data_IF_243770332360
#
_entry.id   IF_243770332360
#
_cell.length_a   1.000
_cell.length_b   1.000
_cell.length_c   1.000
_cell.angle_alpha   90.00
_cell.angle_beta   90.00
_cell.angle_gamma   90.00
#
_symmetry.space_group_name_H-M   'P 1'
#
loop_
_entity.id
_entity.type
_entity.pdbx_description
1 polymer ?
#
# COMPACT_ATOMS: atom_id res chain seq x y z
N UNK A 1 17.10 -29.14 -35.37
CA UNK A 1 17.74 -28.59 -34.78
C UNK A 1 16.92 -28.23 -33.82
N UNK A 2 17.60 -28.58 -32.38
CA UNK A 2 16.69 -28.60 -31.03
C UNK A 2 17.08 -27.22 -30.54
N UNK A 3 16.41 -26.60 -30.24
CA UNK A 3 16.74 -25.32 -29.68
C UNK A 3 16.64 -25.16 -28.32
N UNK A 4 17.74 -26.03 -27.57
CA UNK A 4 17.99 -25.79 -26.34
C UNK A 4 17.54 -24.36 -25.34
N UNK A 5 16.95 -24.51 -24.62
CA UNK A 5 16.07 -23.31 -23.64
C UNK A 5 17.24 -23.28 -22.60
N UNK A 6 18.11 -22.15 -22.59
CA UNK A 6 18.51 -22.24 -21.30
C UNK A 6 17.63 -21.19 -20.12
N UNK A 7 17.49 -22.14 -19.15
CA UNK A 7 16.93 -21.77 -18.17
C UNK A 7 17.94 -21.10 -17.75
N UNK A 8 18.34 -20.27 -17.42
CA UNK A 8 18.70 -19.04 -16.17
C UNK A 8 18.67 -19.12 -14.94
N UNK A 9 19.33 -19.92 -14.47
CA UNK A 9 18.80 -20.29 -13.39
C UNK A 9 19.65 -18.77 -12.16
N UNK A 10 18.51 -17.89 -12.20
CA UNK A 10 18.67 -16.43 -11.32
C UNK A 10 19.30 -17.13 -9.61
N UNK A 11 20.15 -17.41 -9.67
CA UNK A 11 20.74 -17.51 -7.73
C UNK A 11 20.73 -16.47 -7.68
N UNK A 12 19.62 -16.00 -6.49
CA UNK A 12 19.30 -15.11 -5.74
C UNK A 12 20.27 -14.68 -4.87
N UNK A 13 21.70 -14.72 -5.10
CA UNK A 13 22.83 -14.18 -4.79
C UNK A 13 22.18 -12.74 -3.82
N UNK A 14 22.13 -13.58 -2.51
CA UNK A 14 21.69 -12.35 -1.82
C UNK A 14 22.84 -11.81 -0.57
N UNK A 15 23.38 -10.80 -1.49
CA UNK A 15 23.76 -9.50 -0.42
C UNK A 15 22.77 -8.74 -0.39
N UNK A 16 22.34 -8.79 0.58
CA UNK A 16 20.98 -8.47 1.98
C UNK A 16 22.21 -7.08 1.62
N UNK A 17 21.74 -5.77 0.73
CA UNK A 17 22.69 -4.77 0.96
C UNK A 17 23.07 -4.27 2.87
N UNK A 18 24.07 -3.50 3.05
CA UNK A 18 24.64 -3.42 4.07
C UNK A 18 23.04 -3.15 4.67
N UNK A 19 22.70 -3.56 5.80
CA UNK A 19 21.64 -2.20 6.45
C UNK A 19 22.20 -1.18 6.81
N UNK A 20 22.33 -0.26 6.59
CA UNK A 20 21.72 0.94 7.15
C UNK A 20 21.10 0.53 8.42
N UNK A 21 22.25 0.93 9.52
CA UNK A 21 21.89 0.30 11.04
C UNK A 21 20.00 1.06 10.75
N UNK A 22 18.97 0.32 10.97
CA UNK A 22 17.54 0.28 10.54
C UNK A 22 17.43 0.92 11.77
N UNK A 23 16.69 2.11 12.28
CA UNK A 23 16.08 2.39 13.45
C UNK A 23 15.11 1.48 13.72
N UNK A 24 14.91 0.85 15.12
CA UNK A 24 14.12 0.20 15.07
C UNK A 24 13.18 0.98 15.92
N UNK A 25 12.01 0.95 15.18
CA UNK A 25 10.86 1.22 15.50
C UNK A 25 10.02 0.56 16.86
N UNK A 26 9.97 1.55 18.27
CA UNK A 26 9.01 1.63 19.08
C UNK A 26 7.99 2.28 19.18
N UNK A 27 6.83 1.11 19.93
CA UNK A 27 5.80 2.11 20.07
C UNK A 27 5.67 3.21 20.93
N UNK A 28 4.93 4.58 21.34
CA UNK A 28 4.67 5.23 21.76
C UNK A 28 4.19 4.45 23.16
N UNK A 29 3.38 3.66 23.29
CA UNK A 29 2.89 3.03 24.09
C UNK A 29 3.87 2.05 24.46
N UNK A 30 3.95 1.27 25.26
CA UNK A 30 5.64 0.06 25.84
C UNK A 30 5.31 -0.98 25.22
N UNK A 31 3.55 -1.66 25.58
CA UNK A 31 3.60 -2.78 24.86
C UNK A 31 2.91 -3.03 23.59
N UNK A 32 2.78 -1.91 22.65
CA UNK A 32 2.34 -1.67 21.95
C UNK A 32 2.95 -0.78 20.87
N UNK A 33 2.93 -1.48 18.79
CA UNK A 33 3.36 -0.95 17.71
C UNK A 33 2.68 -0.78 17.01
N UNK A 34 1.84 0.57 16.56
CA UNK A 34 0.90 0.42 15.77
C UNK A 34 1.73 0.88 13.81
N UNK A 35 0.71 -0.15 13.07
CA UNK A 35 1.61 0.36 11.82
C UNK A 35 0.38 1.04 11.02
N UNK A 36 0.53 1.91 10.26
CA UNK A 36 -0.76 2.28 9.58
C UNK A 36 -0.17 1.64 8.01
N UNK A 37 -0.97 0.86 7.41
CA UNK A 37 -1.25 0.62 5.45
C UNK A 37 -2.42 0.91 5.27
N UNK A 38 -1.70 2.49 4.40
CA UNK A 38 -2.76 3.27 3.59
C UNK A 38 -2.72 2.83 2.28
N UNK A 39 -3.77 3.22 1.21
CA UNK A 39 -3.91 3.61 0.08
C UNK A 39 -2.34 4.15 -0.63
N UNK A 40 -3.38 4.12 -2.08
CA UNK A 40 -3.00 5.10 -2.76
C UNK A 40 -2.97 6.57 -2.57
N UNK A 41 -2.04 7.36 -2.39
CA UNK A 41 -1.23 8.33 -2.35
C UNK A 41 -0.49 9.39 -3.21
N UNK A 42 -1.07 10.02 -3.75
CA UNK A 42 -0.47 10.70 -5.13
C UNK A 42 -1.00 12.77 -4.63
N UNK A 43 -0.15 13.17 -4.63
CA UNK A 43 0.02 14.55 -4.08
C UNK A 43 -0.54 15.47 -4.89
N UNK A 44 -1.20 15.44 -6.29
CA UNK A 44 -1.74 15.84 -7.50
C UNK A 44 -1.29 16.66 -8.59
N UNK A 45 -0.05 17.41 -8.30
CA UNK A 45 0.17 18.31 -9.19
C UNK A 45 -0.21 18.73 -10.46
N UNK A 46 -0.23 17.04 -10.96
CA UNK A 46 -0.95 17.58 -12.35
C UNK A 46 -1.94 17.42 -12.60
N UNK A 47 -2.75 17.05 -11.87
CA UNK A 47 -4.53 17.13 -11.80
C UNK A 47 -4.35 18.89 -11.32
N UNK A 48 -4.16 19.19 -10.34
CA UNK A 48 -4.07 20.80 -9.51
C UNK A 48 -3.81 21.64 -11.02
N UNK A 49 -2.58 21.94 -11.80
CA UNK A 49 -2.35 22.11 -12.02
C UNK A 49 -3.29 22.48 -13.78
N UNK A 50 -3.99 21.20 -14.22
CA UNK A 50 -5.08 20.96 -15.60
C UNK A 50 -6.13 21.54 -14.83
N UNK A 51 -6.24 21.43 -13.66
CA UNK A 51 -7.94 22.28 -13.57
C UNK A 51 -8.14 23.39 -13.11
N UNK A 52 -6.78 24.12 -12.26
CA UNK A 52 -6.58 25.66 -12.78
C UNK A 52 -6.35 26.09 -14.23
N UNK A 53 -5.80 25.24 -15.41
CA UNK A 53 -5.93 25.64 -16.61
C UNK A 53 -7.15 25.60 -17.48
N UNK A 54 -7.97 24.86 -16.52
CA UNK A 54 -9.15 24.78 -16.85
C UNK A 54 -10.33 25.99 -16.17
N UNK A 55 -9.60 27.00 -15.68
CA UNK A 55 -10.47 27.68 -14.77
C UNK A 55 -11.18 27.41 -13.41
N UNK A 56 -10.23 26.57 -12.53
CA UNK A 56 -10.74 25.72 -11.76
C UNK A 56 -9.86 26.23 -10.95
N UNK A 57 -9.71 26.05 -9.57
CA UNK A 57 -8.43 26.49 -8.86
C UNK A 57 -7.87 25.42 -8.24
N UNK A 58 -6.29 25.65 -7.94
CA UNK A 58 -5.16 24.91 -7.80
C UNK A 58 -5.17 24.89 -5.95
N UNK A 59 -5.95 23.79 -5.17
CA UNK A 59 -6.34 23.86 -3.91
C UNK A 59 -4.64 23.45 -2.94
N UNK A 60 -3.44 23.19 -4.13
CA UNK A 60 -2.43 23.19 -3.38
C UNK A 60 -1.49 24.36 -3.58
N UNK A 61 -2.10 25.44 -4.29
CA UNK A 61 -1.26 26.60 -4.56
C UNK A 61 -2.15 27.46 -3.42
N UNK A 62 -3.28 27.12 -3.42
CA UNK A 62 -4.08 28.15 -2.48
C UNK A 62 -3.88 27.41 -1.11
N UNK A 63 -3.70 26.47 -0.65
CA UNK A 63 -4.53 25.76 0.78
C UNK A 63 -2.91 25.49 1.46
N UNK A 64 -2.05 24.98 0.49
CA UNK A 64 -0.53 24.08 0.73
C UNK A 64 -0.80 22.95 0.72
N UNK A 65 0.11 21.92 0.40
CA UNK A 65 0.20 20.63 0.78
C UNK A 65 -0.40 20.19 1.88
N UNK A 66 -0.01 20.65 3.13
CA UNK A 66 -0.21 20.29 4.46
C UNK A 66 -2.09 20.30 4.75
N UNK A 67 -2.84 21.17 3.91
CA UNK A 67 -4.39 21.38 3.58
C UNK A 67 -4.83 19.75 3.14
N UNK A 68 -4.58 19.00 2.69
CA UNK A 68 -5.30 17.39 2.59
C UNK A 68 -5.35 16.36 3.34
N UNK A 69 -4.38 16.67 3.68
CA UNK A 69 -3.81 15.45 5.22
C UNK A 69 -4.40 16.02 7.04
N UNK A 70 -4.88 17.52 6.68
CA UNK A 70 -5.35 17.81 8.09
C UNK A 70 -6.31 17.11 8.91
N UNK A 71 -7.43 16.55 8.37
CA UNK A 71 -8.92 15.34 8.71
C UNK A 71 -7.79 14.08 8.91
N UNK A 72 -6.77 13.66 9.00
CA UNK A 72 -5.84 12.67 9.17
C UNK A 72 -4.94 12.82 10.07
N UNK A 73 -4.95 13.82 10.84
CA UNK A 73 -3.97 13.86 11.65
C UNK A 73 -4.01 12.86 12.83
N UNK A 74 -5.36 12.55 13.14
CA UNK A 74 -5.60 11.84 14.47
C UNK A 74 -5.05 9.98 14.26
N UNK A 75 -5.71 9.89 13.35
CA UNK A 75 -4.64 8.62 12.77
C UNK A 75 -3.58 8.61 12.49
N UNK A 76 -2.54 9.94 12.27
CA UNK A 76 -0.95 10.17 11.80
C UNK A 76 -0.90 9.58 12.72
N UNK A 77 -1.04 10.68 14.14
CA UNK A 77 -0.60 10.76 15.32
C UNK A 77 -0.55 9.08 16.56
N UNK A 78 -1.49 8.64 15.91
CA UNK A 78 -1.85 7.13 16.53
C UNK A 78 -1.09 6.04 16.03
N UNK A 79 -0.59 6.11 15.02
CA UNK A 79 0.08 5.67 14.55
C UNK A 79 2.42 5.33 14.63
N UNK A 80 2.87 4.38 14.68
CA UNK A 80 4.50 4.83 14.84
C UNK A 80 5.19 4.32 13.31
N UNK A 81 4.18 3.37 12.37
CA UNK A 81 5.02 3.49 10.98
C UNK A 81 3.79 3.51 10.11
N UNK A 82 4.49 3.70 9.22
CA UNK A 82 3.44 3.80 7.84
C UNK A 82 3.69 3.08 6.86
N UNK A 83 3.17 2.52 6.18
CA UNK A 83 3.30 1.95 4.55
C UNK A 83 1.82 2.13 3.87
N UNK A 84 2.95 2.95 2.48
CA UNK A 84 1.75 3.72 1.75
C UNK A 84 1.81 3.07 0.28
N UNK A 85 1.34 3.20 -0.35
CA UNK A 85 1.19 3.02 -1.44
C UNK A 85 1.79 4.70 -2.64
N UNK A 86 3.03 5.40 -3.25
CA UNK A 86 3.30 6.64 -3.51
C UNK A 86 2.96 6.06 -5.06
N UNK A 87 1.86 6.66 -5.44
CA UNK A 87 1.25 6.66 -7.12
C UNK A 87 1.82 8.13 -7.86
N UNK A 88 2.51 8.27 -7.33
CA UNK A 88 2.87 9.56 -8.35
C UNK A 88 4.61 9.67 -8.08
N UNK A 89 5.63 9.80 -9.64
CA UNK A 89 7.14 10.53 -8.88
C UNK A 89 6.89 11.70 -8.20
N UNK A 90 8.20 11.46 -7.90
CA UNK A 90 8.95 12.42 -7.00
C UNK A 90 9.73 13.67 -7.81
N UNK A 91 9.45 14.34 -8.72
CA UNK A 91 10.36 14.90 -9.70
C UNK A 91 9.70 16.34 -10.25
N UNK A 92 10.85 17.12 -10.28
CA UNK A 92 10.32 18.46 -10.92
C UNK A 92 10.29 18.26 -12.52
N UNK A 93 10.40 16.98 -13.52
CA UNK A 93 9.93 16.55 -14.78
C UNK A 93 8.38 16.86 -15.07
N UNK A 94 8.71 17.34 -16.65
CA UNK A 94 7.18 17.44 -16.99
C UNK A 94 7.05 16.93 -18.25
N UNK A 95 7.92 15.67 -18.42
CA UNK A 95 7.98 15.42 -20.34
C UNK A 95 7.04 14.32 -20.22
N UNK A 96 6.64 14.56 -21.44
CA UNK A 96 5.07 13.72 -22.04
C UNK A 96 6.07 12.40 -22.80
N UNK A 97 6.14 11.13 -22.17
CA UNK A 97 7.24 10.78 -22.57
C UNK A 97 6.10 8.93 -23.25
N UNK A 98 5.04 9.19 -22.64
CA UNK A 98 4.58 7.64 -23.18
C UNK A 98 3.01 8.29 -23.94
N UNK A 99 3.23 7.78 -25.27
CA UNK A 99 2.05 8.37 -26.37
C UNK A 99 0.62 7.64 -25.78
N UNK A 100 -0.44 7.58 -25.72
CA UNK A 100 -1.43 7.06 -25.10
C UNK A 100 -1.94 6.06 -24.19
N UNK A 101 -0.92 7.18 -22.79
CA UNK A 101 -1.28 7.09 -21.58
C UNK A 101 -1.91 7.95 -21.22
N UNK A 102 -3.05 7.53 -20.45
CA UNK A 102 -4.37 9.22 -20.61
C UNK A 102 -3.76 9.92 -18.99
N UNK A 103 -3.29 9.26 -17.82
CA UNK A 103 -2.84 10.05 -17.02
C UNK A 103 -2.02 9.67 -16.86
N UNK A 104 -0.71 11.17 -17.09
CA UNK A 104 1.03 11.04 -16.45
C UNK A 104 0.68 11.82 -15.27
N UNK A 105 1.44 11.55 -13.86
CA UNK A 105 1.12 11.86 -12.45
C UNK A 105 2.44 12.25 -12.58
N UNK A 106 3.23 13.58 -11.68
CA UNK A 106 4.05 14.29 -11.15
C UNK A 106 3.96 14.89 -9.96
N UNK A 107 4.41 14.75 -9.04
CA UNK A 107 4.67 15.52 -7.98
C UNK A 107 6.08 16.40 -7.32
N UNK A 108 6.08 17.72 -7.00
CA UNK A 108 7.47 18.50 -6.41
C UNK A 108 7.56 18.02 -5.63
N UNK A 109 8.89 17.20 -5.84
CA UNK A 109 9.54 17.01 -4.09
C UNK A 109 10.28 17.87 -2.74
N UNK A 110 10.26 19.65 -3.58
CA UNK A 110 10.66 20.58 -2.82
C UNK A 110 9.49 20.53 -1.94
N UNK A 111 7.83 20.28 -2.15
CA UNK A 111 7.07 20.46 -1.23
C UNK A 111 6.85 19.67 -0.62
N UNK A 112 7.44 18.30 -0.49
CA UNK A 112 7.43 17.11 0.08
C UNK A 112 7.59 17.67 1.80
N UNK A 113 8.43 17.91 1.97
CA UNK A 113 8.90 18.36 3.37
C UNK A 113 7.85 18.52 4.40
N UNK A 114 6.91 19.34 4.25
CA UNK A 114 5.94 19.89 4.75
C UNK A 114 5.16 18.76 4.97
N UNK A 115 4.80 17.94 4.27
CA UNK A 115 4.05 16.98 4.66
C UNK A 115 4.60 15.40 5.19
N UNK A 116 5.79 15.04 4.78
CA UNK A 116 6.69 14.07 5.56
C UNK A 116 6.61 14.24 7.25
N UNK A 117 6.95 15.86 7.64
CA UNK A 117 7.08 15.90 8.95
C UNK A 117 5.56 15.46 9.83
N UNK A 118 5.07 15.38 9.27
CA UNK A 118 3.71 14.81 9.75
C UNK A 118 3.11 13.35 9.79
N UNK A 119 3.78 12.67 8.93
CA UNK A 119 4.08 11.65 8.33
C UNK A 119 4.67 10.85 9.37
N UNK A 120 5.54 10.73 9.91
CA UNK A 120 7.12 10.47 10.63
C UNK A 120 7.58 9.11 9.71
N UNK A 121 7.96 8.25 11.05
CA UNK A 121 8.42 6.89 9.96
C UNK A 121 7.41 6.60 8.93
N UNK A 122 8.39 6.22 8.14
CA UNK A 122 7.52 5.87 6.47
C UNK A 122 8.29 4.94 5.81
N UNK A 123 7.34 3.69 4.81
CA UNK A 123 7.76 3.38 3.39
C UNK A 123 6.91 3.56 2.54
N UNK A 124 7.62 3.70 1.92
CA UNK A 124 6.47 3.54 0.25
C UNK A 124 6.60 2.25 -1.04
N UNK A 125 5.46 1.78 -0.99
CA UNK A 125 5.40 0.93 -2.41
C UNK A 125 5.58 1.82 -3.37
N UNK A 126 6.32 1.24 -4.39
CA UNK A 126 6.59 2.25 -5.98
C UNK A 126 6.06 1.01 -6.70
N UNK A 127 5.70 -0.24 -6.54
CA UNK A 127 4.83 -1.24 -7.41
C UNK A 127 3.84 -0.83 -7.90
N UNK A 128 3.68 0.07 -9.01
CA UNK A 128 2.32 1.20 -9.47
C UNK A 128 2.26 1.26 -10.85
N UNK A 129 1.69 1.59 -11.58
CA UNK A 129 1.12 2.61 -12.54
C UNK A 129 1.52 3.37 -12.83
N UNK A 130 2.47 4.17 -11.84
CA UNK A 130 2.30 5.87 -12.15
C UNK A 130 3.81 6.06 -11.44
N UNK A 131 4.48 5.00 -11.13
CA UNK A 131 5.90 5.40 -10.39
C UNK A 131 6.90 5.42 -12.12
N UNK A 132 6.95 5.43 -13.37
CA UNK A 132 8.03 5.35 -14.37
C UNK A 132 6.63 6.64 -15.03
N UNK A 133 6.18 7.40 -14.91
CA UNK A 133 5.18 8.36 -15.86
C UNK A 133 6.09 9.69 -15.97
N UNK A 134 7.71 9.59 -15.32
CA UNK A 134 8.63 10.48 -16.00
C UNK A 134 9.51 9.77 -16.45
N UNK A 135 9.54 8.82 -16.62
CA UNK A 135 10.71 7.82 -17.03
C UNK A 135 11.08 7.13 -15.51
N UNK A 136 12.35 6.51 -16.67
CA UNK A 136 13.51 5.78 -15.74
C UNK A 136 14.18 6.97 -14.83
N UNK A 137 14.20 8.60 -15.28
CA UNK A 137 14.90 9.45 -14.75
C UNK A 137 13.87 10.30 -13.49
N UNK A 138 12.67 10.12 -14.17
CA UNK A 138 11.98 10.64 -12.90
C UNK A 138 11.37 9.19 -11.53
N UNK A 139 11.80 8.39 -12.19
CA UNK A 139 11.50 7.14 -10.69
C UNK A 139 13.42 7.03 -10.05
N UNK A 140 14.23 8.18 -10.20
CA UNK A 140 15.82 8.38 -10.12
C UNK A 140 15.45 9.10 -8.92
N UNK A 141 14.85 10.77 -9.63
CA UNK A 141 14.28 11.22 -8.60
C UNK A 141 13.79 11.06 -7.66
N UNK A 142 12.42 10.22 -7.41
CA UNK A 142 11.54 9.61 -6.86
C UNK A 142 12.88 9.07 -5.77
N UNK A 143 13.61 8.12 -5.95
CA UNK A 143 13.89 7.85 -4.99
C UNK A 143 15.55 8.41 -4.30
N UNK A 144 15.73 9.56 -4.78
CA UNK A 144 16.43 10.57 -4.21
C UNK A 144 16.07 11.55 -3.30
N UNK A 145 14.85 11.48 -3.87
CA UNK A 145 13.63 12.59 -2.97
C UNK A 145 13.40 11.66 -1.53
N UNK A 146 13.16 10.21 -1.62
CA UNK A 146 12.64 9.54 -0.57
C UNK A 146 13.86 9.41 0.37
N UNK A 147 14.77 9.07 -0.36
CA UNK A 147 16.23 8.96 0.54
C UNK A 147 16.37 10.14 1.45
N UNK A 148 16.44 11.77 0.79
CA UNK A 148 16.21 12.79 1.71
C UNK A 148 15.41 12.91 2.55
N UNK A 149 14.12 12.88 2.51
CA UNK A 149 13.23 12.51 3.78
C UNK A 149 13.22 11.37 4.52
N UNK A 150 14.06 10.62 4.67
CA UNK A 150 14.53 9.29 5.18
C UNK A 150 13.61 8.35 5.39
N UNK A 151 12.79 8.19 3.65
CA UNK A 151 11.56 7.76 3.89
C UNK A 151 11.73 6.28 2.60
N UNK A 152 11.94 5.08 3.57
CA UNK A 152 11.78 4.21 2.84
C UNK A 152 11.37 3.87 1.49
N UNK A 153 11.28 3.10 0.58
CA UNK A 153 10.70 2.56 -1.07
C UNK A 153 10.82 1.17 -1.02
N UNK A 154 10.07 0.84 -1.66
CA UNK A 154 9.92 -1.02 -2.10
C UNK A 154 9.41 -1.15 -3.47
N UNK A 155 9.53 -2.14 -4.33
CA UNK A 155 8.55 -2.84 -5.46
C UNK A 155 8.57 -1.60 -6.76
N UNK A 156 10.03 -0.88 -6.70
CA UNK A 156 10.68 -0.51 -7.95
C UNK A 156 12.00 -0.60 -7.82
N UNK A 157 13.29 -0.32 -8.55
CA UNK A 157 14.12 -0.67 -8.48
C UNK A 157 15.00 -0.15 -9.99
N UNK A 158 16.68 -0.25 -10.39
CA UNK A 158 16.89 0.24 -11.12
C UNK A 158 17.34 -0.94 -11.64
N UNK A 159 16.83 -1.97 -11.58
CA UNK A 159 16.96 -3.53 -12.50
C UNK A 159 16.04 -4.37 -11.82
N UNK A 160 15.58 -5.47 -12.01
CA UNK A 160 14.75 -6.59 -11.45
C UNK A 160 15.06 -6.85 -10.14
N UNK A 161 16.52 -6.88 -9.70
CA UNK A 161 16.84 -7.70 -8.72
C UNK A 161 16.98 -6.86 -7.42
N UNK A 162 16.69 -5.32 -7.72
CA UNK A 162 16.73 -3.89 -6.69
C UNK A 162 14.89 -4.34 -6.72
N UNK A 163 14.46 -4.22 -7.27
CA UNK A 163 12.79 -4.04 -7.20
C UNK A 163 12.05 -5.15 -7.27
N UNK A 164 12.80 -6.32 -6.70
CA UNK A 164 12.37 -7.27 -6.33
C UNK A 164 12.62 -7.71 -4.18
N UNK A 165 13.37 -6.45 -4.21
CA UNK A 165 13.17 -6.57 -2.87
C UNK A 165 12.38 -6.11 -1.67
N UNK A 166 12.39 -6.71 -1.01
CA UNK A 166 10.95 -6.08 0.42
C UNK A 166 11.41 -4.92 1.05
N UNK A 167 10.92 -4.28 1.61
CA UNK A 167 11.01 -3.73 2.79
C UNK A 167 11.15 -4.55 3.79
N UNK A 168 12.57 -4.32 5.11
CA UNK A 168 12.33 -5.14 6.36
C UNK A 168 12.21 -3.51 7.46
N UNK A 169 12.04 -3.73 7.94
CA UNK A 169 11.81 -3.19 9.28
C UNK A 169 11.82 -4.14 10.14
N UNK A 170 12.69 -3.52 11.45
CA UNK A 170 13.00 -3.99 12.64
C UNK A 170 11.66 -3.47 13.70
N UNK A 171 10.86 -4.36 14.46
CA UNK A 171 10.15 -3.89 15.79
C UNK A 171 10.11 -4.02 17.03
N UNK A 172 9.99 -3.20 17.61
CA UNK A 172 10.16 -4.14 19.18
C UNK A 172 8.96 -3.54 20.38
N UNK A 173 8.57 -4.47 20.31
CA UNK A 173 7.04 -4.32 21.47
C UNK A 173 7.41 -4.99 22.98
N UNK A 174 7.69 -3.83 23.83
CA UNK A 174 7.94 -4.23 24.93
C UNK A 174 9.42 -5.45 25.22
N UNK A 175 9.24 -6.49 25.61
CA UNK A 175 10.58 -7.24 25.69
C UNK A 175 11.06 -8.14 23.99
N UNK A 176 9.22 -8.30 23.23
CA UNK A 176 9.83 -8.44 21.92
C UNK A 176 10.01 -8.19 21.14
N UNK A 177 10.83 -8.85 19.85
CA UNK A 177 11.59 -8.25 18.56
C UNK A 177 11.47 -8.90 17.29
N UNK A 178 10.66 -8.49 16.52
CA UNK A 178 10.47 -9.45 14.94
C UNK A 178 10.65 -8.42 14.12
N UNK A 179 10.49 -8.68 12.28
CA UNK A 179 10.70 -8.03 11.41
C UNK A 179 9.54 -8.11 10.81
N UNK A 180 8.91 -6.50 10.58
CA UNK A 180 7.96 -6.57 9.80
C UNK A 180 8.89 -6.45 7.94
N UNK A 181 8.12 -7.41 7.50
CA UNK A 181 8.46 -7.51 6.05
C UNK A 181 7.22 -6.96 4.94
N UNK A 182 7.79 -5.99 3.96
CA UNK A 182 6.64 -6.11 2.93
C UNK A 182 7.17 -6.06 1.87
N UNK A 183 6.27 -6.42 1.04
CA UNK A 183 6.96 -6.98 -0.51
C UNK A 183 6.04 -6.28 -1.75
N UNK A 184 6.20 -5.61 -2.57
CA UNK A 184 5.62 -4.90 -3.43
C UNK A 184 5.40 -5.90 -4.47
N UNK A 185 3.97 -5.24 -5.29
CA UNK A 185 3.62 -6.04 -6.46
C UNK A 185 3.00 -5.17 -7.28
N UNK A 186 3.20 -4.96 -8.62
CA UNK A 186 2.28 -4.44 -9.48
C UNK A 186 1.74 -5.52 -10.91
N UNK A 187 0.61 -5.93 -10.88
CA UNK A 187 -0.47 -6.26 -11.79
C UNK A 187 0.52 -6.68 -12.98
N UNK A 188 0.16 -7.70 -13.77
CA UNK A 188 0.53 -7.72 -15.04
C UNK A 188 -0.04 -7.21 -15.35
N UNK A 189 0.06 -5.87 -16.55
CA UNK A 189 -0.84 -5.44 -17.69
C UNK A 189 0.08 -5.63 -18.83
N UNK A 190 -0.23 -6.04 -20.55
CA UNK A 190 0.36 -5.67 -21.78
C UNK A 190 0.67 -4.63 -22.13
N UNK A 191 -0.41 -3.70 -21.53
CA UNK A 191 -0.15 -1.94 -22.37
C UNK A 191 1.43 -1.42 -21.48
N UNK A 192 1.96 -2.05 -20.31
CA UNK A 192 2.68 -1.28 -19.24
C UNK A 192 3.60 -2.34 -19.50
N UNK A 193 3.40 -3.57 -20.16
CA UNK A 193 4.22 -4.23 -20.72
C UNK A 193 5.57 -3.56 -21.47
N UNK A 194 4.69 -4.13 -22.94
CA UNK A 194 4.93 -3.84 -24.33
C UNK A 194 4.96 -2.65 -24.88
N UNK A 195 4.37 -1.63 -24.42
CA UNK A 195 4.16 -0.42 -24.46
C UNK A 195 4.80 0.60 -23.80
N UNK A 196 4.47 0.73 -22.74
CA UNK A 196 5.10 1.49 -21.82
C UNK A 196 6.23 1.20 -21.06
N UNK A 197 6.90 -0.27 -21.38
CA UNK A 197 8.14 -0.61 -20.80
C UNK A 197 8.09 -0.47 -19.00
N UNK A 198 7.24 -0.46 -18.07
CA UNK A 198 7.25 0.16 -16.74
C UNK A 198 7.72 -1.14 -16.21
N UNK A 199 7.86 -2.41 -16.03
CA UNK A 199 8.34 -3.61 -15.58
C UNK A 199 10.25 -3.51 -15.59
N UNK A 200 10.58 -3.38 -14.37
CA UNK A 200 11.98 -3.89 -14.13
C UNK A 200 12.38 -5.25 -14.74
N UNK A 201 14.00 -4.44 -15.34
CA UNK A 201 14.50 -6.04 -16.10
C UNK A 201 15.83 -6.27 -15.32
N UNK A 202 16.50 -6.89 -15.89
CA UNK A 202 17.82 -7.09 -15.54
C UNK A 202 18.60 -6.19 -15.60
N UNK A 203 18.09 -5.27 -16.94
CA UNK A 203 19.31 -4.73 -16.81
C UNK A 203 18.57 -2.67 -17.34
N UNK A 204 17.18 -2.78 -16.86
CA UNK A 204 16.95 -1.72 -16.90
C UNK A 204 15.63 -1.07 -15.51
N UNK A 205 15.40 -0.08 -15.26
CA UNK A 205 14.87 0.31 -14.40
C UNK A 205 13.36 -0.30 -14.62
N UNK A 206 12.81 -0.13 -13.79
CA UNK A 206 11.01 -0.48 -13.39
C UNK A 206 10.56 -0.73 -11.99
N UNK A 207 8.96 -0.96 -12.62
CA UNK A 207 8.53 -1.48 -11.54
C UNK A 207 8.47 -2.81 -11.00
N UNK A 208 8.06 -3.44 -9.84
CA UNK A 208 8.80 -5.14 -9.57
C UNK A 208 6.82 -5.72 -10.44
N UNK A 209 6.66 -6.11 -11.29
CA UNK A 209 5.37 -6.77 -11.96
C UNK A 209 5.87 -8.28 -10.99
N UNK A 210 4.07 -8.01 -10.65
CA UNK A 210 3.39 -8.91 -9.56
C UNK A 210 3.59 -10.74 -10.48
N UNK A 211 4.52 -11.22 -10.22
CA UNK A 211 4.91 -12.72 -10.72
C UNK A 211 4.65 -14.11 -9.20
N UNK A 212 3.21 -14.33 -9.54
CA UNK A 212 2.70 -15.49 -8.03
C UNK A 212 3.84 -16.13 -8.25
N UNK A 213 4.35 -16.87 -8.80
CA UNK A 213 5.66 -18.31 -8.81
C UNK A 213 6.74 -17.73 -8.29
N UNK A 214 7.58 -16.54 -8.47
CA UNK A 214 8.28 -15.76 -7.88
C UNK A 214 8.39 -14.96 -7.01
N UNK A 215 7.08 -14.60 -6.49
CA UNK A 215 6.56 -14.34 -5.35
C UNK A 215 6.90 -15.50 -4.11
N UNK A 216 6.02 -16.39 -4.24
CA UNK A 216 5.88 -17.96 -3.53
C UNK A 216 7.68 -18.12 -3.13
N UNK A 217 8.74 -18.44 -4.53
CA UNK A 217 9.77 -18.89 -4.11
C UNK A 217 10.70 -17.89 -2.77
N UNK A 218 10.32 -16.68 -3.03
CA UNK A 218 10.93 -15.49 -2.46
C UNK A 218 10.61 -15.60 -1.12
N UNK A 219 9.28 -15.46 -0.97
CA UNK A 219 8.38 -15.80 0.62
C UNK A 219 8.82 -17.15 1.75
N UNK A 220 9.14 -17.99 0.56
CA UNK A 220 9.18 -19.49 0.70
C UNK A 220 10.95 -19.73 1.60
N UNK A 221 12.00 -18.49 0.87
CA UNK A 221 12.97 -17.98 0.96
C UNK A 221 13.26 -17.01 2.68
N UNK A 222 12.53 -16.44 2.44
CA UNK A 222 12.25 -15.12 3.79
C UNK A 222 11.87 -16.16 4.69
N UNK A 223 11.10 -17.20 4.84
CA UNK A 223 10.88 -17.99 6.02
C UNK A 223 11.56 -19.01 6.66
N UNK A 224 12.86 -19.20 5.63
CA UNK A 224 13.64 -19.94 6.18
C UNK A 224 14.65 -18.94 6.43
N UNK A 225 14.87 -17.75 6.34
CA UNK A 225 15.71 -16.97 6.96
C UNK A 225 15.59 -16.29 8.09
N UNK A 226 14.07 -15.63 8.08
CA UNK A 226 13.65 -15.25 8.90
C UNK A 226 11.99 -15.90 9.31
N UNK A 227 12.13 -16.92 10.28
CA UNK A 227 10.57 -17.52 10.00
C UNK A 227 9.87 -17.13 11.02
N UNK A 228 9.99 -15.62 11.79
CA UNK A 228 9.53 -15.18 12.92
C UNK A 228 8.86 -13.27 12.48
N UNK A 229 9.56 -13.21 10.84
CA UNK A 229 8.91 -12.25 10.23
C UNK A 229 7.14 -12.21 9.94
N UNK A 230 6.44 -10.83 10.19
CA UNK A 230 5.14 -10.85 10.02
C UNK A 230 5.42 -10.27 8.36
N UNK A 231 5.03 -10.92 7.34
CA UNK A 231 4.83 -10.51 6.25
C UNK A 231 3.88 -10.14 5.78
N UNK A 232 4.01 -8.82 5.37
CA UNK A 232 2.42 -8.79 4.17
C UNK A 232 3.04 -8.70 2.99
N UNK A 233 2.50 -8.76 2.09
CA UNK A 233 2.15 -8.63 0.26
C UNK A 233 1.33 -7.42 0.10
N UNK A 234 2.12 -6.66 -0.68
CA UNK A 234 1.19 -4.91 -0.93
C UNK A 234 1.22 -5.36 -2.35
N UNK A 235 -0.16 -5.22 -3.17
CA UNK A 235 0.14 -5.60 -4.34
C UNK A 235 -0.88 -4.09 -4.61
N UNK A 236 -0.76 -3.42 -6.17
CA UNK A 236 -1.12 -2.25 -7.28
C UNK A 236 -1.71 -3.02 -8.22
N UNK A 237 -3.21 -2.65 -8.25
CA UNK A 237 -4.04 -3.33 -9.25
C UNK A 237 -4.79 -1.98 -9.88
N UNK A 238 -4.89 -1.95 -11.37
CA UNK A 238 -4.67 -0.99 -12.35
C UNK A 238 -6.95 -1.22 -12.69
N UNK A 239 -7.28 -2.13 -11.63
CA UNK A 239 -8.95 -2.13 -11.60
C UNK A 239 -9.62 -1.06 -11.01
N UNK A 240 -9.43 0.21 -11.67
CA UNK A 240 -10.21 1.34 -10.87
C UNK A 240 -12.04 1.47 -11.44
N UNK A 241 -12.14 1.41 -10.17
CA UNK A 241 -13.77 1.69 -9.54
C UNK A 241 -14.54 0.25 -9.53
N UNK A 242 -13.85 -0.71 -10.23
CA UNK A 242 -14.46 -2.12 -9.86
C UNK A 242 -13.96 -3.37 -8.50
N UNK A 243 -15.34 -3.82 -8.38
CA UNK A 243 -15.09 -4.86 -7.28
C UNK A 243 -14.05 -5.95 -7.96
N UNK A 244 -13.65 -6.62 -6.69
CA UNK A 244 -12.44 -7.78 -7.42
C UNK A 244 -12.79 -8.86 -8.81
N UNK A 245 -11.94 -9.02 -9.43
CA UNK A 245 -12.43 -10.07 -10.06
C UNK A 245 -11.58 -11.25 -9.92
N UNK A 246 -12.11 -12.58 -10.31
CA UNK A 246 -11.66 -14.53 -10.20
C UNK A 246 -10.47 -14.54 -10.35
N UNK A 247 -9.13 -13.44 -11.60
CA UNK A 247 -8.19 -13.77 -11.75
C UNK A 247 -7.30 -12.89 -10.07
N UNK A 248 -8.05 -11.35 -9.53
CA UNK A 248 -7.29 -11.21 -8.57
C UNK A 248 -7.44 -12.26 -7.20
N UNK A 249 -8.51 -12.69 -7.34
CA UNK A 249 -9.05 -14.08 -6.15
C UNK A 249 -7.77 -14.79 -5.95
N UNK A 250 -7.53 -15.28 -7.43
CA UNK A 250 -6.73 -16.47 -7.01
C UNK A 250 -5.28 -16.02 -6.80
N UNK A 251 -4.90 -15.14 -7.48
CA UNK A 251 -3.36 -14.59 -7.66
C UNK A 251 -3.28 -14.13 -5.96
N UNK A 252 -4.30 -13.59 -4.78
CA UNK A 252 -4.07 -13.32 -3.67
C UNK A 252 -4.03 -14.60 -2.98
N UNK A 253 -4.96 -15.60 -3.05
CA UNK A 253 -5.14 -16.68 -2.41
C UNK A 253 -3.33 -17.41 -2.58
N UNK A 254 -3.09 -17.39 -3.78
CA UNK A 254 -2.07 -17.84 -4.10
C UNK A 254 -0.37 -17.53 -3.40
N UNK A 255 -1.22 -15.72 -3.20
CA UNK A 255 0.13 -15.41 -2.41
C UNK A 255 -0.25 -15.72 -0.68
N UNK A 256 -1.61 -16.14 -0.11
CA UNK A 256 -2.05 -16.54 1.13
C UNK A 256 -0.97 -17.91 1.28
N UNK A 257 -1.20 -18.53 0.39
CA UNK A 257 -0.77 -19.84 0.24
C UNK A 257 0.56 -20.29 0.78
N UNK A 258 1.72 -19.19 -0.21
CA UNK A 258 2.89 -19.57 0.47
C UNK A 258 3.40 -18.72 1.35
N UNK A 259 2.92 -18.01 2.54
CA UNK A 259 2.75 -17.99 4.00
C UNK A 259 2.82 -16.70 4.10
N UNK A 260 2.35 -15.98 3.46
CA UNK A 260 2.45 -14.11 3.69
C UNK A 260 1.17 -14.32 4.93
N UNK A 261 1.14 -13.35 5.58
CA UNK A 261 0.31 -12.79 6.80
C UNK A 261 -0.86 -12.46 6.89
N UNK A 262 -0.86 -10.92 5.62
CA UNK A 262 -1.88 -10.20 5.39
C UNK A 262 -1.49 -9.55 3.83
N UNK A 263 -2.16 -9.85 3.28
CA UNK A 263 -2.33 -9.57 1.90
C UNK A 263 -3.26 -8.20 1.88
N UNK A 264 -2.91 -7.48 1.18
CA UNK A 264 -3.33 -5.52 1.06
C UNK A 264 -2.86 -5.21 -0.50
N UNK A 265 -4.17 -5.18 -1.13
CA UNK A 265 -4.24 -4.27 -2.47
C UNK A 265 -4.68 -2.62 -2.14
N UNK A 266 -4.13 -1.91 -3.31
CA UNK A 266 -4.61 -0.60 -3.85
C UNK A 266 -4.21 -0.55 -5.23
N UNK A 267 -5.27 0.67 -5.99
CA UNK A 267 -4.99 1.01 -7.09
C UNK A 267 -6.74 1.06 -7.39
N UNK A 268 -7.56 0.14 -7.39
CA UNK A 268 -8.68 0.32 -7.48
C UNK A 268 -9.57 1.89 -6.68
N UNK A 269 -8.80 2.40 -6.20
CA UNK A 269 -9.15 4.04 -6.00
C UNK A 269 -10.21 4.13 -4.61
N UNK A 270 -10.91 3.00 -4.17
CA UNK A 270 -12.38 2.24 -3.47
C UNK A 270 -11.90 1.33 -2.67
N UNK A 271 -13.12 1.72 -1.78
CA UNK A 271 -12.69 0.14 -1.10
C UNK A 271 -13.52 -1.06 -1.72
N UNK A 272 -12.93 -2.02 -1.35
CA UNK A 272 -13.38 -3.82 -1.85
C UNK A 272 -13.91 -4.71 -0.58
N UNK A 273 -13.91 -5.66 -1.32
CA UNK A 273 -13.87 -7.02 -0.42
C UNK A 273 -13.19 -6.67 0.66
N UNK A 274 -13.20 -7.65 1.96
CA UNK A 274 -11.98 -7.84 2.92
C UNK A 274 -12.92 -9.78 3.12
N UNK A 275 -11.42 -10.70 2.85
CA UNK A 275 -12.23 -12.27 2.92
C UNK A 275 -11.53 -12.41 4.02
N UNK A 276 -11.91 -13.85 4.93
CA UNK A 276 -11.14 -14.73 5.58
C UNK A 276 -10.42 -16.45 5.48
N UNK A 277 -9.46 -16.08 4.42
CA UNK A 277 -9.15 -17.50 3.85
C UNK A 277 -9.12 -18.83 4.85
N UNK A 278 -9.14 -18.45 6.14
CA UNK A 278 -9.35 -19.53 7.50
C UNK A 278 -7.78 -19.50 7.36
N UNK A 279 -6.58 -19.22 7.25
CA UNK A 279 -5.35 -18.45 7.43
C UNK A 279 -4.89 -17.05 8.23
N UNK A 280 -5.69 -16.26 7.48
CA UNK A 280 -6.00 -14.83 7.35
C UNK A 280 -6.41 -13.94 6.50
N UNK A 281 -6.00 -12.45 7.07
CA UNK A 281 -7.51 -11.44 5.55
C UNK A 281 -6.72 -11.32 4.89
N UNK A 282 -7.34 -11.04 3.92
CA UNK A 282 -6.88 -10.28 2.43
C UNK A 282 -7.88 -8.97 2.43
N UNK A 283 -7.57 -7.87 2.26
CA UNK A 283 -8.20 -6.53 2.36
C UNK A 283 -7.89 -6.64 0.26
N UNK A 284 -8.69 -6.50 -0.45
CA UNK A 284 -9.12 -6.83 -1.70
C UNK A 284 -8.80 -5.18 -2.59
N UNK A 285 -9.26 -4.50 -1.87
CA UNK A 285 -8.60 -2.81 -2.11
C UNK A 285 -8.92 -1.96 -0.82
N UNK A 286 -7.98 -0.87 -0.24
CA UNK A 286 -7.92 -0.38 1.02
C UNK A 286 -8.24 1.08 0.04
N UNK A 287 -8.29 1.59 -1.01
CA UNK A 287 -8.72 2.93 -1.64
C UNK A 287 -7.79 3.89 -1.43
N UNK A 288 -8.08 5.29 -1.95
CA UNK A 288 -7.28 6.26 -1.68
C UNK A 288 -6.83 6.29 0.00
N UNK A 289 -5.46 6.51 0.36
CA UNK A 289 -5.11 8.26 1.56
C UNK A 289 -5.56 9.02 1.48
N UNK A 290 -4.40 9.25 0.31
CA UNK A 290 -4.58 10.74 -0.11
C UNK A 290 -4.25 10.81 -1.74
N UNK A 291 -5.27 11.30 -2.32
CA UNK A 291 -5.32 11.44 -4.06
C UNK A 291 -5.85 12.91 -4.22
N UNK A 292 -5.08 13.77 -4.69
CA UNK A 292 -5.84 15.04 -4.90
C UNK A 292 -6.38 15.35 -6.37
N UNK A 293 -6.97 14.26 -6.61
CA UNK A 293 -7.92 14.20 -8.76
C UNK A 293 -9.34 14.29 -8.42
N UNK A 294 -9.74 14.90 -8.65
CA UNK A 294 -11.19 14.27 -8.69
C UNK A 294 -11.77 13.14 -9.53
N UNK A 295 -12.37 12.39 -8.48
CA UNK A 295 -12.79 10.71 -8.36
C UNK A 295 -13.80 10.68 -9.03
N UNK A 296 -13.87 9.67 -9.86
CA UNK A 296 -14.92 8.88 -10.95
C UNK A 296 -16.05 8.41 -10.46
N UNK A 297 -15.89 8.42 -8.78
CA UNK A 297 -17.10 7.70 -8.14
C UNK A 297 -18.46 7.61 -8.44
N UNK A 298 -18.95 8.70 -9.08
CA UNK A 298 -20.30 9.06 -9.39
C UNK A 298 -20.23 8.40 -10.96
N UNK A 299 -19.52 8.44 -11.97
CA UNK A 299 -19.98 7.78 -13.44
C UNK A 299 -19.41 6.24 -12.90
N UNK A 300 -18.91 5.50 -12.30
CA UNK A 300 -18.97 3.97 -11.93
C UNK A 300 -19.99 3.57 -11.04
N UNK A 301 -21.08 4.63 -9.89
CA UNK A 301 -21.52 4.37 -8.90
C UNK A 301 -20.49 3.40 -7.72
N UNK A 302 -19.40 3.56 -8.13
CA UNK A 302 -18.78 2.99 -6.51
C UNK A 302 -18.72 3.90 -5.31
N UNK A 303 -18.32 3.05 -4.28
CA UNK A 303 -18.29 3.84 -2.94
C UNK A 303 -17.23 4.65 -2.56
N UNK A 304 -17.54 5.97 -2.11
CA UNK A 304 -16.31 6.92 -1.88
C UNK A 304 -15.50 6.78 -0.64
N UNK A 305 -15.60 5.53 -0.39
CA UNK A 305 -15.12 4.97 1.03
C UNK A 305 -13.70 4.30 0.38
N UNK A 306 -12.94 4.28 1.32
CA UNK A 306 -10.85 4.07 1.76
C UNK A 306 -11.39 3.29 3.17
N UNK A 307 -10.37 2.55 3.27
CA UNK A 307 -10.38 1.24 4.53
C UNK A 307 -8.65 1.27 4.98
N UNK A 308 -8.34 3.07 5.36
CA UNK A 308 -7.04 2.70 5.86
C UNK A 308 -6.83 2.13 6.97
N UNK A 309 -5.55 0.76 6.92
CA UNK A 309 -5.94 -0.55 7.55
C UNK A 309 -4.53 0.15 8.69
N UNK A 310 -5.08 -0.24 10.47
CA UNK A 310 -3.74 -0.12 11.19
C UNK A 310 -3.65 -1.55 11.58
N UNK A 311 -2.41 -2.05 11.90
CA UNK A 311 -1.58 -3.80 12.07
C UNK A 311 -1.23 -3.07 13.73
N UNK A 312 -2.09 -3.91 14.48
CA UNK A 312 -1.53 -3.28 15.93
C UNK A 312 -0.68 -4.37 16.78
N UNK A 313 0.50 -4.41 16.72
CA UNK A 313 1.36 -5.41 17.20
C UNK A 313 1.23 -5.31 18.81
N UNK A 314 0.89 -5.77 19.64
CA UNK A 314 1.17 -5.44 21.22
C UNK A 314 1.09 -7.00 22.29
N UNK A 315 1.57 -6.81 23.38
CA UNK A 315 1.96 -7.79 24.04
C UNK A 315 0.81 -8.23 24.65
N UNK A 316 0.08 -9.40 24.59
CA UNK A 316 -0.97 -9.61 25.64
C UNK A 316 -0.41 -11.40 26.54
N UNK A 317 -0.61 -11.46 27.59
CA UNK A 317 -0.40 -12.67 28.08
C UNK A 317 1.12 -13.00 28.30
N UNK A 318 1.96 -12.22 27.98
CA UNK A 318 3.29 -12.64 27.43
C UNK A 318 3.68 -12.45 26.34
N UNK A 319 2.40 -13.14 25.25
CA UNK A 319 2.91 -13.35 23.85
C UNK A 319 2.19 -12.74 23.03
N UNK A 320 3.61 -11.95 21.90
CA UNK A 320 3.33 -10.74 20.97
C UNK A 320 1.72 -11.40 19.91
N UNK A 321 0.99 -10.71 20.08
CA UNK A 321 -0.23 -10.70 19.22
C UNK A 321 -0.49 -9.71 18.21
N UNK A 322 -1.27 -9.95 17.23
CA UNK A 322 -1.65 -8.78 15.97
C UNK A 322 -3.36 -8.45 16.09
N UNK A 323 -3.36 -7.25 15.90
CA UNK A 323 -4.79 -6.79 15.76
C UNK A 323 -5.01 -6.21 14.33
N UNK A 324 -6.39 -5.88 13.84
CA UNK A 324 -6.25 -5.64 12.54
C UNK A 324 -7.27 -4.91 12.71
N UNK A 325 -7.41 -3.32 12.36
CA UNK A 325 -8.49 -2.49 12.47
C UNK A 325 -8.33 -1.69 11.27
N UNK A 326 -9.62 -1.35 10.36
CA UNK A 326 -9.72 -0.21 9.45
C UNK A 326 -10.35 1.07 10.21
N UNK A 327 -10.11 2.04 9.61
CA UNK A 327 -10.69 3.43 10.31
C UNK A 327 -11.02 3.80 8.40
N UNK A 328 -12.52 3.55 8.23
CA UNK A 328 -13.10 3.90 7.38
C UNK A 328 -12.77 5.45 6.98
N UNK A 329 -12.55 6.12 5.71
CA UNK A 329 -12.43 7.39 5.30
C UNK A 329 -13.22 7.62 3.94
N UNK A 330 -14.17 8.95 4.08
CA UNK A 330 -14.30 9.67 2.72
C UNK A 330 -13.72 9.84 1.91
N UNK A 331 -13.14 9.01 0.63
CA UNK A 331 -11.86 9.74 0.02
C UNK A 331 -12.33 10.44 -1.63
N UNK A 332 -13.64 10.39 -1.94
CA UNK A 332 -14.23 11.33 -3.11
C UNK A 332 -14.75 12.99 -2.77
N UNK A 333 -13.08 13.64 -3.65
CA UNK A 333 -12.73 15.03 -3.30
C UNK A 333 -14.02 15.52 -3.99
N UNK A 334 -14.98 15.08 -4.85
CA UNK A 334 -16.25 15.49 -5.04
C UNK A 334 -16.75 15.93 -3.33
N UNK A 335 -16.91 15.67 -2.43
CA UNK A 335 -17.84 15.14 -1.19
C UNK A 335 -16.91 16.23 -0.28
N UNK A 336 -15.30 15.95 -0.46
CA UNK A 336 -14.79 15.86 0.57
C UNK A 336 -13.74 17.69 0.32
N UNK A 337 -13.77 18.03 -0.61
CA UNK A 337 -13.02 19.08 -1.12
C UNK A 337 -11.09 19.07 -0.71
N UNK A 338 -10.73 17.48 -0.82
CA UNK A 338 -9.25 16.92 -1.27
C UNK A 338 -8.88 17.07 0.34
N UNK A 339 -9.86 17.23 1.25
CA UNK A 339 -9.77 16.75 2.76
C UNK A 339 -10.60 15.44 3.33
N UNK A 340 -9.41 14.62 2.61
CA UNK A 340 -10.39 13.21 2.98
C UNK A 340 -10.20 13.25 4.88
N UNK A 341 -11.80 12.45 5.28
CA UNK A 341 -12.25 12.49 6.37
C UNK A 341 -12.72 11.21 6.95
N UNK A 342 -12.20 11.26 7.65
CA UNK A 342 -13.11 9.81 8.61
C UNK A 342 -14.80 9.72 8.43
N UNK A 343 -15.47 8.51 8.48
CA UNK A 343 -17.10 8.71 8.06
C UNK A 343 -17.84 9.40 9.25
N UNK A 344 -18.95 9.58 9.24
CA UNK A 344 -20.18 9.81 9.78
C UNK A 344 -20.76 8.30 10.34
N UNK A 345 -21.20 8.64 11.29
CA UNK A 345 -22.16 7.05 11.74
C UNK A 345 -22.65 6.73 10.71
N UNK A 346 -23.84 7.29 10.11
CA UNK A 346 -24.35 7.05 8.67
C UNK A 346 -23.79 6.54 7.72
N UNK A 347 -22.21 6.81 7.41
CA UNK A 347 -21.55 6.43 6.63
C UNK A 347 -20.69 5.75 6.93
N UNK A 348 -20.63 5.26 7.72
CA UNK A 348 -19.52 3.92 8.97
C UNK A 348 -20.79 2.75 8.39
N UNK A 349 -22.19 3.05 8.47
CA UNK A 349 -23.09 2.10 8.44
C UNK A 349 -23.33 1.66 7.14
N UNK A 350 -22.90 2.77 6.30
CA UNK A 350 -23.00 2.28 4.65
C UNK A 350 -22.13 1.43 4.51
N UNK A 351 -20.57 1.81 4.42
CA UNK A 351 -19.32 0.96 4.57
C UNK A 351 -19.86 -0.62 5.31
N UNK A 352 -20.32 -0.67 6.38
CA UNK A 352 -20.65 -1.98 7.38
C UNK A 352 -21.34 -2.72 6.48
N UNK A 353 -22.49 -2.03 6.14
CA UNK A 353 -23.61 -2.90 5.17
C UNK A 353 -23.16 -3.46 3.58
N UNK A 354 -22.34 -2.98 3.14
CA UNK A 354 -21.14 -3.43 1.77
C UNK A 354 -20.71 -4.36 2.36
N UNK A 355 -19.36 -3.86 3.05
CA UNK A 355 -18.39 -5.03 3.22
C UNK A 355 -19.25 -6.81 3.69
N UNK A 356 -20.51 -6.18 4.12
CA UNK A 356 -20.95 -7.32 4.86
C UNK A 356 -21.67 -7.81 4.29
N UNK A 357 -22.15 -7.51 2.95
CA UNK A 357 -22.41 -7.89 1.55
C UNK A 357 -21.47 -8.58 0.32
N UNK A 358 -20.52 -8.00 0.22
CA UNK A 358 -19.23 -7.97 -0.32
C UNK A 358 -18.59 -9.08 -0.04
N UNK A 359 -18.05 -8.95 0.96
CA UNK A 359 -17.13 -9.60 1.79
C UNK A 359 -17.34 -11.38 2.47
N UNK A 360 -16.23 -12.24 2.55
CA UNK A 360 -16.47 -13.63 2.68
C UNK A 360 -15.60 -13.88 4.22
N UNK A 361 -15.79 -14.00 5.18
CA UNK A 361 -15.66 -14.57 6.36
C UNK A 361 -16.90 -15.21 6.90
N UNK A 362 -16.37 -16.95 7.70
CA UNK A 362 -16.81 -17.64 8.10
C UNK A 362 -16.37 -17.49 9.41
N UNK A 363 -18.13 -17.33 10.62
CA UNK A 363 -18.15 -17.36 10.98
C UNK A 363 -17.66 -18.66 12.29
N UNK A 364 -17.94 -20.07 11.50
CA UNK A 364 -17.52 -20.96 11.80
C UNK A 364 -15.86 -21.60 12.05
N UNK A 365 -14.94 -20.39 11.65
CA UNK A 365 -14.00 -20.28 11.57
C UNK A 365 -13.51 -19.69 12.68
N UNK A 366 -14.13 -19.01 13.36
CA UNK A 366 -13.83 -18.26 14.68
C UNK A 366 -13.45 -16.52 13.93
N UNK A 367 -13.30 -16.66 12.63
CA UNK A 367 -12.93 -14.81 12.27
C UNK A 367 -14.22 -14.29 12.75
N UNK A 368 -14.22 -12.88 12.80
CA UNK A 368 -15.28 -11.78 12.87
C UNK A 368 -14.86 -10.59 12.86
N UNK A 369 -15.90 -9.76 12.89
CA UNK A 369 -15.59 -8.53 12.34
C UNK A 369 -16.41 -7.93 13.46
N UNK A 370 -15.16 -6.58 14.24
CA UNK A 370 -16.01 -6.31 15.48
C UNK A 370 -16.56 -5.00 15.49
N UNK A 371 -17.41 -3.53 15.74
CA UNK A 371 -17.81 -2.67 15.71
C UNK A 371 -17.69 -1.55 16.48
N UNK A 372 -16.60 -0.52 16.88
CA UNK A 372 -16.44 0.10 17.44
C UNK A 372 -15.69 1.33 16.77
N UNK A 373 -15.77 2.78 18.33
CA UNK A 373 -15.85 3.57 18.32
C UNK A 373 -14.29 4.31 19.14
N UNK A 374 -13.51 4.88 18.66
CA UNK A 374 -12.41 5.67 19.95
C UNK A 374 -12.17 6.96 19.21
N UNK A 375 -10.97 7.42 19.57
CA UNK A 375 -10.82 8.99 19.46
C UNK A 375 -9.87 8.77 17.97
N UNK A 376 -9.99 7.79 17.27
CA UNK A 376 -9.41 8.09 15.78
C UNK A 376 -10.97 8.59 15.72
N UNK A 377 -12.18 7.52 15.05
CA UNK A 377 -13.03 7.71 15.08
C UNK A 377 -14.14 5.74 14.43
N UNK A 378 -14.57 5.89 13.99
CA UNK A 378 -15.57 4.58 13.94
C UNK A 378 -14.04 3.70 13.10
N UNK A 379 -14.53 2.44 13.75
CA UNK A 379 -13.40 1.07 13.17
C UNK A 379 -14.51 -0.12 13.05
N UNK A 380 -13.97 -1.05 12.28
CA UNK A 380 -14.24 -2.37 12.31
C UNK A 380 -12.91 -3.16 12.63
N UNK A 381 -12.62 -3.48 13.31
CA UNK A 381 -11.74 -4.55 14.39
C UNK A 381 -12.13 -6.41 13.17
N UNK A 382 -11.20 -6.86 12.62
CA UNK A 382 -10.95 -7.65 11.97
C UNK A 382 -10.39 -8.81 13.03
N UNK A 383 -11.29 -9.92 14.05
CA UNK A 383 -10.56 -10.88 14.99
C UNK A 383 -10.12 -11.84 13.82
N UNK A 384 -8.48 -12.21 14.09
CA UNK A 384 -8.37 -13.60 13.42
C UNK A 384 -8.62 -14.69 14.66
N UNK A 385 -9.09 -15.94 14.46
CA UNK A 385 -9.26 -17.12 15.30
C UNK A 385 -8.04 -17.44 16.08
N UNK A 386 -8.42 -17.76 17.44
CA UNK A 386 -7.02 -18.20 18.31
C UNK A 386 -6.06 -19.65 17.04
N UNK A 387 -5.36 -19.90 17.14
CA UNK A 387 -4.85 -21.38 16.43
C UNK A 387 -5.20 -22.10 17.61
N UNK A 388 -6.64 -23.41 17.22
CA UNK A 388 -6.40 -24.51 18.38
C UNK A 388 -5.46 -25.09 18.93
N UNK A 389 -5.13 -24.77 20.19
CA UNK A 389 -4.32 -25.39 21.03
C UNK A 389 -3.89 -27.39 20.43
N UNK A 390 -2.97 -27.13 19.37
CA UNK A 390 -2.59 -28.68 19.15
C UNK A 390 -2.73 -29.60 19.94
N UNK A 391 -3.95 -30.72 20.28
CA UNK A 391 -3.62 -31.47 21.52
C UNK A 391 -2.86 -32.28 21.15
#
# INVERSE_FOLDING_TARGET
MKMKTMLSLVILATALSPLHAQTVITGREPDHVRVLIGGDTCYGESYQEEYARLGGTNILVEKGYGYCVTNLNRLLQAVDFRVLNLETPLTLRRETLYQGKDYVHYSDPVKLPEIFGRFGPIAYSLANNHSLDEGAAGLDDTFTALKAADAQCFGAGTNLDQAAQPMLQKIRVGNSSFTLVVFGGFEHDEKYDKQFHFYAGPDHPGTLMLDVPAAQKAIAQLRQKIPDAFVVYFVHRYDNYHWKDAKQDAELHALRAAGVDLVVCAGAHMMQEVEYDGHGWIFYGIGNFLFNALGRYASYHAPPFSLPLVVDFHMKDGRLQTGLRVYPTVCDNGIVNYQPRFVTETEFSAVDALLAQTSAWDASSGAAVKRGQDEIGYYLEFLTPRPSAKK
#
